data_IF_072805599993
#
_entry.id   IF_072805599993
#
_cell.length_a   1.000
_cell.length_b   1.000
_cell.length_c   1.000
_cell.angle_alpha   90.00
_cell.angle_beta   90.00
_cell.angle_gamma   90.00
#
_symmetry.space_group_name_H-M   'P 1'
#
loop_
_entity.id
_entity.type
_entity.pdbx_description
1 polymer ?
#
# COMPACT_ATOMS: atom_id res chain seq x y z
N UNK A 1 18.44 -2.98 20.79
CA UNK A 1 18.57 -3.79 19.75
C UNK A 1 17.48 -3.65 18.53
N UNK A 2 17.99 -3.44 17.09
CA UNK A 2 17.33 -2.99 16.27
C UNK A 2 16.95 -4.62 16.00
N UNK A 3 14.87 -4.23 15.77
CA UNK A 3 14.62 -5.50 14.73
C UNK A 3 14.38 -5.43 14.02
N UNK A 4 15.68 -6.21 13.28
CA UNK A 4 16.05 -6.36 11.45
C UNK A 4 14.28 -7.16 10.78
N UNK A 5 13.81 -7.92 11.86
CA UNK A 5 12.51 -8.08 11.44
C UNK A 5 11.77 -6.95 11.05
N UNK A 6 11.42 -5.78 11.68
CA UNK A 6 10.58 -4.60 10.95
C UNK A 6 11.11 -4.14 10.03
N UNK A 7 12.78 -3.99 10.06
CA UNK A 7 12.81 -3.20 8.66
C UNK A 7 12.39 -4.03 7.23
N UNK A 8 12.24 -5.54 7.44
CA UNK A 8 12.29 -6.35 6.33
C UNK A 8 10.62 -6.02 6.12
N UNK A 9 9.73 -5.88 7.03
CA UNK A 9 8.56 -5.87 6.98
C UNK A 9 8.07 -5.12 6.23
N UNK A 10 8.53 -3.56 6.35
CA UNK A 10 8.31 -2.26 5.51
C UNK A 10 8.62 -2.40 4.12
N UNK A 11 10.03 -3.37 3.88
CA UNK A 11 10.82 -2.96 2.26
C UNK A 11 9.24 -4.05 1.61
N UNK A 12 8.64 -5.44 1.97
CA UNK A 12 7.84 -6.12 1.20
C UNK A 12 6.47 -5.22 1.25
N UNK A 13 6.18 -4.49 2.29
CA UNK A 13 4.62 -3.42 2.13
C UNK A 13 4.70 -3.01 1.22
N UNK A 14 6.04 -1.83 0.97
CA UNK A 14 6.42 -1.00 -0.07
C UNK A 14 6.04 -1.37 -1.25
N UNK A 15 7.15 -2.81 -1.54
CA UNK A 15 6.97 -3.82 -2.60
C UNK A 15 5.49 -4.45 -3.20
N UNK A 16 5.11 -4.63 -2.04
CA UNK A 16 3.47 -5.33 -2.75
C UNK A 16 2.40 -4.02 -3.00
N UNK A 17 2.65 -2.96 -2.07
CA UNK A 17 1.88 -1.46 -2.66
C UNK A 17 2.60 -1.26 -4.33
N UNK A 18 3.42 -0.71 -4.58
CA UNK A 18 3.89 -0.75 -5.71
C UNK A 18 3.26 -1.79 -6.88
N UNK A 19 3.73 -3.19 -6.70
CA UNK A 19 3.34 -3.98 -7.54
C UNK A 19 1.88 -3.69 -7.97
N UNK A 20 1.09 -3.82 -7.07
CA UNK A 20 -0.31 -3.67 -7.28
C UNK A 20 -0.95 -2.43 -8.09
N UNK A 21 -0.18 -1.43 -7.93
CA UNK A 21 -0.33 -0.05 -8.10
C UNK A 21 0.17 0.12 -9.98
N UNK A 22 1.07 -1.12 -10.42
CA UNK A 22 1.66 -1.30 -11.35
C UNK A 22 0.68 -2.28 -11.99
N UNK A 23 0.41 -3.45 -11.21
CA UNK A 23 -0.66 -4.04 -12.20
C UNK A 23 -2.05 -4.22 -12.47
N UNK A 24 -2.64 -3.18 -11.49
CA UNK A 24 -4.08 -2.73 -11.24
C UNK A 24 -4.76 -1.82 -10.78
N UNK A 25 -3.55 -0.79 -10.25
CA UNK A 25 -3.84 0.44 -9.59
C UNK A 25 -3.52 1.55 -11.03
N UNK A 26 -3.36 2.54 -10.76
CA UNK A 26 -2.43 3.99 -11.06
C UNK A 26 -1.76 3.91 -11.85
N UNK A 27 -0.43 3.16 -11.82
CA UNK A 27 0.97 2.47 -12.86
C UNK A 27 0.14 1.58 -13.89
N UNK A 28 -0.74 1.40 -13.61
CA UNK A 28 -1.32 0.37 -14.82
C UNK A 28 -1.18 1.24 -16.23
N UNK A 29 -1.88 2.60 -15.82
CA UNK A 29 -1.97 3.84 -17.04
C UNK A 29 -0.89 4.89 -17.51
N UNK A 30 -0.71 4.91 -18.36
CA UNK A 30 0.77 6.21 -18.78
C UNK A 30 0.15 7.79 -17.91
N UNK A 31 -0.82 8.07 -17.60
CA UNK A 31 -1.22 8.70 -17.01
C UNK A 31 -1.67 9.06 -15.27
N UNK A 32 -1.74 7.83 -15.18
CA UNK A 32 -1.40 7.68 -13.27
C UNK A 32 -0.57 7.80 -12.63
N UNK A 33 -0.66 8.32 -11.66
CA UNK A 33 0.08 9.12 -10.18
C UNK A 33 -0.08 8.51 -8.78
N UNK A 34 1.41 7.91 -8.28
CA UNK A 34 1.02 7.87 -6.77
C UNK A 34 1.73 8.83 -6.43
N UNK A 35 0.95 9.18 -5.27
CA UNK A 35 1.89 9.96 -4.31
C UNK A 35 1.60 9.62 -3.10
N UNK A 36 3.10 9.32 -2.24
CA UNK A 36 3.32 9.30 -1.31
C UNK A 36 3.98 9.84 0.48
N UNK A 37 2.96 10.01 0.74
CA UNK A 37 3.30 11.19 2.31
C UNK A 37 3.46 10.35 3.63
N UNK A 38 4.50 10.94 4.41
CA UNK A 38 4.75 9.35 5.42
C UNK A 38 5.36 10.44 6.57
N UNK A 39 4.85 10.68 7.87
CA UNK A 39 5.18 11.16 9.15
C UNK A 39 5.55 9.65 10.10
N UNK A 40 6.23 10.44 11.09
CA UNK A 40 6.93 9.44 11.95
C UNK A 40 6.52 10.31 13.82
N UNK A 41 5.79 8.94 14.41
CA UNK A 41 5.05 9.67 15.75
C UNK A 41 5.83 8.54 16.71
N UNK A 42 6.35 8.99 17.91
CA UNK A 42 6.51 7.80 18.66
C UNK A 42 7.14 6.44 18.12
N UNK A 43 7.92 6.23 17.73
CA UNK A 43 8.33 5.14 16.53
C UNK A 43 7.48 4.75 15.63
N UNK A 44 5.78 5.35 15.08
CA UNK A 44 5.38 4.94 13.94
C UNK A 44 5.59 5.10 13.24
N UNK A 45 5.56 4.44 12.01
CA UNK A 45 5.61 5.04 10.91
C UNK A 45 4.18 5.42 10.27
N UNK A 46 4.15 5.96 9.95
CA UNK A 46 2.33 6.32 8.87
C UNK A 46 2.85 6.77 7.77
N UNK A 47 2.14 5.90 6.99
CA UNK A 47 2.20 6.01 5.49
C UNK A 47 1.08 6.49 5.05
N UNK A 48 0.67 7.72 4.00
CA UNK A 48 -0.37 7.48 3.73
C UNK A 48 -0.38 7.76 2.14
N UNK A 49 -0.59 6.46 1.21
CA UNK A 49 -0.56 6.43 -0.14
C UNK A 49 -1.82 6.71 -0.91
N UNK A 50 -1.55 7.33 -1.97
CA UNK A 50 -2.72 7.86 -2.68
C UNK A 50 -2.36 7.86 -4.49
N UNK A 51 -3.35 6.91 -5.05
CA UNK A 51 -3.17 6.49 -6.37
C UNK A 51 -4.45 7.72 -7.21
N UNK A 52 -4.32 8.10 -7.85
CA UNK A 52 -4.94 8.87 -9.08
C UNK A 52 -4.64 8.91 -10.78
N UNK A 53 -5.58 9.08 -11.65
CA UNK A 53 -5.31 9.00 -12.97
C UNK A 53 -5.07 7.26 -13.73
N UNK A 54 -6.34 6.46 -12.58
CA UNK A 54 -5.76 5.13 -12.86
C UNK A 54 -7.31 4.47 -13.16
N UNK A 55 -7.16 3.29 -13.56
CA UNK A 55 -8.31 2.67 -14.11
C UNK A 55 -9.87 2.82 -13.15
N UNK A 56 -10.80 3.11 -14.08
CA UNK A 56 -11.95 3.43 -12.87
C UNK A 56 -12.59 1.88 -12.25
N UNK A 57 -11.99 1.98 -10.72
CA UNK A 57 -12.49 0.90 -10.23
C UNK A 57 -14.57 0.36 -9.92
N UNK A 58 -14.82 0.06 -10.63
CA UNK A 58 -16.59 -0.15 -10.55
C UNK A 58 -17.01 -1.37 -9.34
N UNK A 59 -16.09 -2.10 -8.75
CA UNK A 59 -16.42 -2.81 -7.48
C UNK A 59 -15.18 -3.01 -7.01
N UNK A 60 -15.33 -3.13 -5.43
CA UNK A 60 -14.66 -4.12 -4.83
C UNK A 60 -14.10 -5.25 -5.25
N UNK A 61 -12.63 -5.56 -5.74
CA UNK A 61 -12.27 -7.21 -5.79
C UNK A 61 -13.31 -8.24 -5.22
N UNK A 62 -13.66 -9.03 -5.81
CA UNK A 62 -14.23 -10.28 -4.86
C UNK A 62 -13.21 -11.41 -4.21
N UNK A 63 -12.05 -11.45 -4.37
CA UNK A 63 -11.23 -11.80 -3.73
C UNK A 63 -9.89 -10.89 -3.88
N UNK A 64 -9.38 -10.58 -2.49
CA UNK A 64 -7.96 -10.28 -2.32
C UNK A 64 -6.74 -11.38 -2.37
N UNK A 65 -5.74 -10.62 -3.35
CA UNK A 65 -4.57 -11.80 -3.39
C UNK A 65 -3.70 -11.64 -2.52
N UNK A 66 -2.80 -12.67 -1.91
CA UNK A 66 -2.20 -12.72 -0.54
C UNK A 66 -1.46 -11.75 -0.26
N UNK A 67 -0.85 -11.09 -1.32
CA UNK A 67 -0.08 -9.60 -1.31
C UNK A 67 -1.05 -8.45 -0.73
N UNK A 68 -2.76 -8.40 -0.96
CA UNK A 68 -3.11 -7.58 -0.14
C UNK A 68 -3.75 -7.63 0.55
N UNK A 69 -3.90 -8.81 1.29
CA UNK A 69 -4.49 -9.63 2.62
C UNK A 69 -3.26 -9.46 3.22
N UNK A 70 -2.03 -9.16 3.15
CA UNK A 70 -0.74 -9.15 3.66
C UNK A 70 -0.65 -7.59 4.22
N UNK A 71 -1.08 -7.09 3.35
CA UNK A 71 -0.88 -5.22 3.66
C UNK A 71 -2.22 -5.04 4.41
N UNK A 72 -3.16 -5.63 3.88
CA UNK A 72 -4.15 -5.33 5.04
C UNK A 72 -3.82 -5.54 6.36
N UNK A 73 -2.87 -6.95 6.65
CA UNK A 73 -2.82 -7.45 8.09
C UNK A 73 -2.13 -6.23 8.56
N UNK A 74 -0.61 -5.80 7.55
CA UNK A 74 0.56 -4.79 8.62
C UNK A 74 -0.40 -3.53 9.18
N UNK A 75 -1.67 -2.69 8.14
CA UNK A 75 -2.23 -1.72 8.50
C UNK A 75 -2.47 -2.15 9.89
N UNK A 76 -3.25 -2.66 9.84
CA UNK A 76 -3.47 -3.61 11.69
C UNK A 76 -2.47 -3.53 12.53
N UNK A 77 -1.21 -3.67 12.46
CA UNK A 77 -0.26 -3.24 13.23
C UNK A 77 0.54 -1.63 13.37
N UNK A 78 -0.40 -0.67 12.84
CA UNK A 78 -0.02 0.61 13.17
C UNK A 78 0.23 1.42 11.94
N UNK A 79 0.02 0.82 10.73
CA UNK A 79 -0.14 2.20 9.26
C UNK A 79 -1.62 1.66 8.85
N UNK A 80 -2.56 3.35 9.07
CA UNK A 80 -3.63 3.58 8.56
C UNK A 80 -3.46 4.12 6.94
N UNK A 81 -3.88 2.92 6.01
CA UNK A 81 -4.69 3.35 4.90
C UNK A 81 -5.77 3.38 4.54
N UNK A 82 -6.11 4.01 3.50
CA UNK A 82 -7.04 3.27 2.92
C UNK A 82 -7.35 2.79 1.89
N UNK A 83 -7.51 1.26 2.06
CA UNK A 83 -7.28 0.12 1.49
C UNK A 83 -8.79 -0.11 0.39
N UNK A 84 -9.11 0.98 0.23
CA UNK A 84 -10.46 1.30 -0.75
C UNK A 84 -9.93 0.80 -2.53
N UNK A 85 -9.11 0.92 -2.54
CA UNK A 85 -8.56 1.25 -4.26
C UNK A 85 -7.81 0.36 -4.71
N UNK A 86 -7.45 -0.79 -4.17
CA UNK A 86 -6.93 -1.76 -4.28
C UNK A 86 -7.32 -3.47 -4.39
#
# INVERSE_FOLDING_TARGET
MANWLALFLHELFLHELLTNSVKHGALSLPEGQVRISWSTTDAKLDIDWQEGGGPAIAAPPARYGYGTEMAAGLCRSGLALPVACI
#
